data_IF_036382517446
#
_entry.id   IF_036382517446
#
_cell.length_a   1.000
_cell.length_b   1.000
_cell.length_c   1.000
_cell.angle_alpha   90.00
_cell.angle_beta   90.00
_cell.angle_gamma   90.00
#
_symmetry.space_group_name_H-M   'P 1'
#
loop_
_entity.id
_entity.type
_entity.pdbx_description
1 polymer ?
#
# COMPACT_ATOMS: atom_id res chain seq x y z
N UNK A 1 69.42 5.24 10.59
CA UNK A 1 68.69 6.14 11.35
C UNK A 1 67.87 7.00 11.07
N UNK A 2 66.48 7.16 11.55
CA UNK A 2 65.06 8.06 11.89
C UNK A 2 65.43 8.99 10.59
N UNK A 3 64.38 9.17 9.92
CA UNK A 3 62.66 9.60 9.91
C UNK A 3 61.53 8.73 9.18
N UNK A 4 60.65 8.46 9.78
CA UNK A 4 59.22 9.34 10.45
C UNK A 4 58.47 10.27 9.33
N UNK A 5 57.59 9.59 8.63
CA UNK A 5 56.47 10.58 8.17
C UNK A 5 55.16 10.24 8.03
N UNK A 6 54.81 10.58 8.65
CA UNK A 6 52.88 11.12 8.89
C UNK A 6 52.12 9.83 8.61
N UNK A 7 51.22 9.35 10.05
CA UNK A 7 49.98 9.15 10.00
C UNK A 7 49.07 9.77 10.70
N UNK A 8 47.95 10.60 10.28
CA UNK A 8 47.36 12.02 10.78
C UNK A 8 46.14 10.58 11.03
N UNK A 9 45.87 10.51 12.96
CA UNK A 9 44.57 9.44 13.25
C UNK A 9 44.32 10.77 13.88
N UNK A 10 42.72 10.27 13.57
CA UNK A 10 41.75 11.50 14.46
C UNK A 10 41.64 11.27 15.64
N UNK A 11 41.14 12.33 16.72
CA UNK A 11 40.57 12.07 18.09
C UNK A 11 39.98 13.45 18.62
N UNK A 12 38.68 13.15 18.54
CA UNK A 12 37.54 14.08 18.88
C UNK A 12 37.77 14.81 20.48
N UNK A 13 37.75 15.76 20.63
CA UNK A 13 37.73 16.66 21.65
C UNK A 13 36.70 17.42 21.96
N UNK A 14 35.93 16.88 23.46
CA UNK A 14 34.85 17.15 23.93
C UNK A 14 35.66 17.99 25.26
N UNK A 15 34.96 19.20 25.71
CA UNK A 15 35.25 19.75 27.28
C UNK A 15 33.82 20.10 27.69
N UNK A 16 33.75 20.10 28.99
CA UNK A 16 33.59 19.13 30.09
C UNK A 16 32.18 19.48 30.62
N UNK A 17 31.73 18.75 31.64
CA UNK A 17 30.65 18.82 32.76
C UNK A 17 31.50 20.04 33.99
N UNK A 18 30.92 20.76 34.32
CA UNK A 18 30.97 21.82 35.94
C UNK A 18 29.68 21.47 36.41
N UNK A 19 29.58 20.57 37.65
CA UNK A 19 28.58 20.67 38.64
C UNK A 19 29.14 21.23 39.90
N UNK A 20 28.27 22.37 40.42
CA UNK A 20 28.54 23.02 41.57
C UNK A 20 29.24 23.82 42.19
N UNK A 21 28.30 25.12 43.24
CA UNK A 21 28.57 26.01 43.88
C UNK A 21 28.10 26.68 44.28
N UNK A 22 26.79 26.23 45.00
CA UNK A 22 26.03 26.99 46.26
C UNK A 22 26.78 27.66 47.14
N UNK A 23 26.58 28.94 47.20
CA UNK A 23 26.63 29.81 48.78
C UNK A 23 26.19 31.52 48.70
N UNK A 24 25.89 32.16 49.45
CA UNK A 24 24.53 32.00 49.92
C UNK A 24 23.84 33.45 50.06
N UNK A 25 22.97 33.33 50.75
CA UNK A 25 22.66 33.99 51.86
C UNK A 25 20.82 33.90 52.29
N UNK A 26 20.61 33.37 53.34
CA UNK A 26 19.20 33.43 53.21
C UNK A 26 19.06 34.12 54.72
N UNK A 27 17.47 34.62 54.33
CA UNK A 27 16.79 35.24 55.33
C UNK A 27 16.79 37.03 55.01
N UNK A 28 15.27 37.44 55.09
CA UNK A 28 14.47 37.75 56.03
C UNK A 28 12.72 37.99 55.17
N UNK A 29 12.05 37.17 55.79
CA UNK A 29 10.40 36.93 55.25
C UNK A 29 9.98 38.19 55.64
N UNK A 30 9.02 39.11 54.76
CA UNK A 30 7.96 40.23 54.90
C UNK A 30 7.48 40.54 53.61
N UNK A 31 5.82 39.57 53.63
CA UNK A 31 4.93 39.47 52.65
C UNK A 31 4.85 40.74 52.32
N UNK A 32 4.26 40.71 50.47
CA UNK A 32 3.27 41.67 50.24
C UNK A 32 3.06 41.22 49.06
N UNK A 33 2.22 40.41 48.20
CA UNK A 33 2.10 39.76 47.30
C UNK A 33 2.20 40.88 46.07
N UNK A 34 3.08 39.67 45.32
CA UNK A 34 3.66 40.23 43.90
C UNK A 34 2.47 38.99 42.58
N UNK A 35 1.39 38.86 42.69
CA UNK A 35 0.83 38.36 41.75
C UNK A 35 1.18 38.89 40.43
N UNK A 36 1.92 37.94 39.40
CA UNK A 36 2.00 38.14 38.13
C UNK A 36 1.11 38.42 37.36
N UNK A 37 0.22 39.27 37.16
CA UNK A 37 -0.79 39.25 36.27
C UNK A 37 -0.65 39.42 34.73
N UNK A 38 -0.87 37.73 34.78
CA UNK A 38 -0.89 37.05 32.78
C UNK A 38 -1.48 38.14 32.14
N UNK A 39 -0.31 38.92 31.55
CA UNK A 39 -0.82 40.03 30.28
C UNK A 39 -0.69 39.19 29.27
N UNK A 40 -1.61 38.38 29.00
CA UNK A 40 -1.21 37.53 27.62
C UNK A 40 -2.80 37.19 27.14
N UNK A 41 -4.18 37.71 27.76
CA UNK A 41 -5.38 38.12 26.91
C UNK A 41 -5.73 39.25 26.75
N UNK A 42 -5.01 39.96 26.16
CA UNK A 42 -5.61 41.52 25.74
C UNK A 42 -5.27 41.73 24.00
N UNK A 43 -5.29 40.64 23.28
CA UNK A 43 -5.82 40.32 21.89
C UNK A 43 -6.87 39.92 21.69
N UNK A 44 -7.94 40.72 21.91
CA UNK A 44 -9.53 40.42 21.79
C UNK A 44 -10.22 40.05 20.27
N UNK A 45 -10.06 38.73 20.00
CA UNK A 45 -10.54 38.80 18.13
C UNK A 45 -11.33 39.76 18.08
N UNK A 46 -10.73 40.92 17.55
CA UNK A 46 -11.84 41.77 17.21
C UNK A 46 -12.97 41.55 16.03
N UNK A 47 -14.47 40.57 16.32
CA UNK A 47 -15.33 40.08 15.33
C UNK A 47 -15.99 41.18 15.52
N UNK A 48 -15.79 42.20 14.51
CA UNK A 48 -16.83 43.28 14.24
C UNK A 48 -18.09 42.39 13.88
N UNK A 49 -19.02 42.10 14.93
CA UNK A 49 -19.77 41.46 14.30
C UNK A 49 -21.55 42.00 13.66
N UNK A 50 -20.77 42.76 13.24
CA UNK A 50 -21.92 43.84 11.92
C UNK A 50 -20.93 43.72 10.91
N UNK A 51 -20.79 44.30 9.70
CA UNK A 51 -20.30 44.24 8.06
C UNK A 51 -20.44 45.92 8.59
N UNK A 52 -19.17 46.26 8.02
CA UNK A 52 -18.65 47.17 7.75
C UNK A 52 -18.50 47.70 6.50
N UNK A 53 -18.87 47.01 5.89
CA UNK A 53 -19.01 47.51 3.99
C UNK A 53 -20.69 46.74 3.49
N UNK A 54 -20.94 47.68 2.37
CA UNK A 54 -21.81 47.73 2.27
C UNK A 54 -21.91 46.54 0.78
N UNK A 55 -22.99 45.93 0.49
CA UNK A 55 -23.27 44.91 -0.51
C UNK A 55 -22.65 44.74 -1.91
N UNK A 56 -22.48 46.38 -2.41
CA UNK A 56 -22.18 46.52 -3.68
C UNK A 56 -19.92 46.92 -3.72
N UNK A 57 -20.21 47.62 -2.10
CA UNK A 57 -18.40 47.43 -2.25
C UNK A 57 -18.18 45.88 -2.02
N UNK A 58 -18.71 45.37 -1.53
CA UNK A 58 -18.05 43.88 -0.95
C UNK A 58 -17.87 43.32 -2.15
N UNK A 59 -19.17 43.48 -3.30
CA UNK A 59 -18.88 42.55 -4.44
C UNK A 59 -17.79 42.81 -5.30
N UNK A 60 -17.97 44.05 -5.47
CA UNK A 60 -16.64 44.92 -6.34
C UNK A 60 -15.83 44.63 -5.86
N UNK A 61 -15.51 44.61 -4.49
CA UNK A 61 -13.75 43.79 -4.13
C UNK A 61 -13.79 42.52 -4.07
N UNK A 62 -14.37 41.91 -4.13
CA UNK A 62 -14.52 40.26 -4.67
C UNK A 62 -14.23 40.04 -6.00
N UNK A 63 -14.44 41.14 -6.95
CA UNK A 63 -14.64 40.89 -8.11
C UNK A 63 -13.30 41.68 -8.76
N UNK A 64 -12.95 42.37 -7.76
CA UNK A 64 -10.95 42.80 -8.31
C UNK A 64 -10.81 41.58 -7.58
N UNK A 65 -10.12 41.40 -6.77
CA UNK A 65 -9.51 40.16 -6.21
C UNK A 65 -9.29 38.95 -6.93
N UNK A 66 -10.69 38.70 -7.60
CA UNK A 66 -10.60 37.41 -8.44
C UNK A 66 -10.44 37.79 -9.69
N UNK A 67 -10.30 38.83 -9.86
CA UNK A 67 -9.35 39.38 -11.80
C UNK A 67 -8.19 39.45 -11.38
N UNK A 68 -7.45 39.96 -10.23
CA UNK A 68 -6.33 39.96 -10.13
C UNK A 68 -5.45 38.62 -9.70
N UNK A 69 -6.17 38.01 -8.81
CA UNK A 69 -6.01 36.82 -8.93
C UNK A 69 -5.35 35.91 -9.81
N UNK A 70 -6.22 35.79 -10.83
CA UNK A 70 -6.05 35.04 -12.07
C UNK A 70 -5.23 35.37 -12.84
N UNK A 71 -5.00 36.88 -13.30
CA UNK A 71 -4.07 37.61 -14.17
C UNK A 71 -2.92 37.53 -13.74
N UNK A 72 -2.30 37.18 -11.92
CA UNK A 72 -1.17 36.77 -11.54
C UNK A 72 -0.80 35.13 -11.62
N UNK A 73 -2.50 34.56 -11.49
CA UNK A 73 -1.89 33.05 -11.47
C UNK A 73 -1.28 33.18 -12.70
N UNK A 74 -1.99 33.31 -13.68
CA UNK A 74 -1.77 33.00 -15.41
C UNK A 74 -0.44 33.62 -15.69
N UNK A 75 -0.22 34.52 -15.14
CA UNK A 75 1.46 34.94 -15.55
C UNK A 75 2.81 34.57 -14.41
N UNK A 76 2.37 33.91 -13.57
CA UNK A 76 3.35 33.21 -12.48
C UNK A 76 3.01 31.62 -12.30
N UNK A 77 2.00 30.89 -13.26
CA UNK A 77 2.07 29.72 -13.23
C UNK A 77 2.89 29.42 -13.86
N UNK A 78 3.83 28.65 -13.66
CA UNK A 78 5.04 27.79 -14.54
C UNK A 78 4.41 26.85 -15.37
N UNK A 79 4.82 26.88 -16.44
CA UNK A 79 4.31 25.55 -17.41
C UNK A 79 4.83 24.26 -16.51
N UNK A 80 3.82 23.00 -15.80
CA UNK A 80 3.89 22.19 -14.85
C UNK A 80 4.69 21.09 -15.80
N UNK A 81 6.05 20.62 -15.42
CA UNK A 81 7.08 19.97 -15.63
C UNK A 81 5.94 18.52 -16.18
N UNK A 82 6.65 18.41 -17.58
CA UNK A 82 6.00 16.80 -18.37
C UNK A 82 5.80 15.61 -16.68
N UNK A 83 4.72 15.05 -16.86
CA UNK A 83 4.26 14.25 -15.98
C UNK A 83 5.27 12.95 -16.56
N UNK A 84 6.57 12.98 -15.55
CA UNK A 84 7.76 11.68 -15.41
C UNK A 84 7.32 10.30 -15.19
N UNK A 85 5.86 9.81 -14.79
CA UNK A 85 5.61 8.96 -14.00
C UNK A 85 4.66 8.17 -15.41
N UNK A 86 5.55 6.86 -15.77
CA UNK A 86 4.59 6.03 -16.75
C UNK A 86 3.94 4.92 -15.41
N UNK A 87 2.87 4.76 -15.91
CA UNK A 87 2.40 3.58 -14.75
C UNK A 87 2.55 2.17 -15.22
N UNK A 88 3.14 1.27 -14.76
CA UNK A 88 3.47 0.11 -15.33
C UNK A 88 2.93 -0.44 -16.52
N UNK A 89 1.10 -0.04 -16.85
CA UNK A 89 0.36 -0.69 -17.33
C UNK A 89 1.02 0.24 -18.66
N UNK A 90 1.09 1.35 -18.87
CA UNK A 90 1.40 2.26 -19.76
C UNK A 90 2.55 1.93 -20.82
N UNK A 91 3.60 1.49 -19.78
CA UNK A 91 5.31 0.98 -20.00
C UNK A 91 5.03 -0.69 -20.51
N UNK A 92 4.13 -1.61 -20.18
CA UNK A 92 3.78 -2.54 -20.57
C UNK A 92 2.79 -2.98 -21.37
N UNK A 93 2.29 -2.53 -22.11
CA UNK A 93 1.09 -2.42 -22.98
C UNK A 93 1.67 -2.70 -24.17
N UNK A 94 1.87 -3.73 -24.60
CA UNK A 94 2.03 -4.82 -26.24
C UNK A 94 1.42 -4.49 -26.56
N UNK A 95 0.48 -3.42 -27.44
CA UNK A 95 -0.29 -3.43 -28.83
C UNK A 95 -0.41 -4.30 -30.18
N UNK A 96 0.90 -4.46 -29.90
CA UNK A 96 1.30 -6.13 -30.97
C UNK A 96 0.95 -7.44 -30.62
N UNK A 97 0.72 -7.36 -29.31
CA UNK A 97 0.32 -8.75 -28.39
C UNK A 97 -1.27 -9.07 -29.22
N UNK A 98 -1.22 -9.70 -30.16
CA UNK A 98 -2.93 -9.88 -30.43
C UNK A 98 -3.24 -11.45 -29.68
N UNK A 99 -3.93 -11.35 -28.43
CA UNK A 99 -4.17 -12.81 -28.41
C UNK A 99 -4.77 -13.86 -29.05
N UNK A 100 -4.39 -14.39 -30.37
CA UNK A 100 -4.94 -15.47 -30.63
C UNK A 100 -4.99 -16.87 -30.06
N UNK A 101 -6.31 -17.44 -30.09
CA UNK A 101 -6.23 -18.76 -29.11
C UNK A 101 -5.77 -19.76 -30.36
N UNK A 102 -4.96 -20.64 -29.83
CA UNK A 102 -4.48 -21.78 -30.93
C UNK A 102 -5.13 -22.48 -31.48
N UNK A 103 -5.60 -22.86 -32.65
CA UNK A 103 -6.48 -23.54 -33.46
C UNK A 103 -6.64 -25.14 -33.20
N UNK A 104 -7.97 -25.24 -32.25
CA UNK A 104 -7.94 -26.74 -31.80
C UNK A 104 -7.91 -27.80 -32.82
N UNK A 105 -6.71 -28.29 -32.62
CA UNK A 105 -6.32 -29.86 -33.37
C UNK A 105 -7.43 -30.64 -33.47
N UNK A 106 -8.54 -31.01 -32.48
CA UNK A 106 -9.59 -31.73 -32.59
C UNK A 106 -10.97 -30.65 -31.88
N UNK A 107 -12.23 -31.80 -32.13
CA UNK A 107 -13.31 -31.08 -31.29
C UNK A 107 -13.50 -31.75 -30.25
N UNK A 108 -12.70 -31.17 -29.36
CA UNK A 108 -12.85 -31.74 -27.76
C UNK A 108 -14.33 -31.36 -26.89
N UNK A 109 -15.30 -32.34 -26.72
CA UNK A 109 -15.94 -32.10 -25.86
C UNK A 109 -15.94 -31.98 -24.38
N UNK A 110 -15.78 -30.81 -23.72
CA UNK A 110 -15.29 -31.47 -21.82
C UNK A 110 -16.36 -31.77 -21.34
N UNK A 111 -17.91 -31.81 -21.64
CA UNK A 111 -19.06 -32.35 -20.43
C UNK A 111 -18.76 -33.97 -20.92
N UNK A 112 -18.00 -34.33 -22.11
CA UNK A 112 -18.28 -36.02 -22.18
C UNK A 112 -17.23 -36.60 -22.29
N UNK A 113 -15.81 -36.02 -22.74
CA UNK A 113 -14.60 -36.54 -23.06
C UNK A 113 -14.05 -36.46 -21.37
N UNK A 114 -13.01 -37.52 -20.84
CA UNK A 114 -12.42 -37.39 -19.82
C UNK A 114 -11.33 -36.74 -20.18
N UNK A 115 -10.49 -36.08 -19.04
CA UNK A 115 -10.02 -35.02 -18.96
C UNK A 115 -8.60 -35.86 -19.18
N UNK A 116 -7.36 -35.58 -20.06
CA UNK A 116 -6.15 -36.29 -19.82
C UNK A 116 -5.26 -35.67 -18.55
N UNK A 117 -5.20 -36.90 -17.76
CA UNK A 117 -4.38 -36.49 -16.61
C UNK A 117 -3.56 -38.22 -16.98
N UNK A 118 -2.20 -37.81 -15.60
CA UNK A 118 -1.40 -38.72 -15.77
C UNK A 118 -1.86 -39.67 -15.41
N UNK A 119 -3.20 -40.00 -14.48
CA UNK A 119 -3.73 -41.35 -14.30
C UNK A 119 -4.12 -42.00 -15.76
N UNK A 120 -4.91 -41.09 -16.24
CA UNK A 120 -5.90 -41.51 -17.49
C UNK A 120 -4.62 -42.01 -18.99
N UNK A 121 -3.35 -41.43 -18.54
CA UNK A 121 -2.24 -41.64 -19.60
C UNK A 121 -1.82 -43.37 -19.13
N UNK A 122 -1.33 -43.77 -17.74
CA UNK A 122 -0.65 -44.70 -17.82
C UNK A 122 -1.53 -45.91 -16.90
N UNK A 123 -2.93 -46.06 -17.18
CA UNK A 123 -3.97 -46.87 -16.84
C UNK A 123 -3.94 -48.32 -16.93
N UNK A 124 -2.90 -48.56 -17.75
CA UNK A 124 -2.15 -50.24 -17.92
C UNK A 124 -1.11 -50.57 -16.93
N UNK A 125 -0.34 -49.36 -17.04
CA UNK A 125 0.71 -49.50 -15.88
C UNK A 125 0.49 -49.46 -14.28
N UNK A 126 -0.83 -48.56 -13.90
CA UNK A 126 -0.85 -48.64 -12.49
C UNK A 126 -1.12 -49.46 -11.72
N UNK A 127 -0.63 -50.03 -10.77
CA UNK A 127 -1.08 -50.83 -9.51
C UNK A 127 -1.27 -50.41 -8.63
N UNK A 128 -2.14 -51.42 -7.61
CA UNK A 128 -2.71 -50.98 -6.24
C UNK A 128 -4.61 -50.08 -6.67
N UNK A 129 -4.44 -50.32 -8.02
CA UNK A 129 -6.47 -49.98 -8.29
C UNK A 129 -7.01 -51.01 -8.67
N UNK A 130 -8.18 -50.37 -7.99
CA UNK A 130 -9.68 -51.60 -8.94
C UNK A 130 -9.32 -51.56 -10.44
N UNK A 131 -9.37 -53.18 -11.06
CA UNK A 131 -9.63 -53.25 -11.82
C UNK A 131 -10.93 -52.62 -12.79
N UNK A 132 -9.41 -52.32 -13.97
CA UNK A 132 -10.57 -51.21 -14.92
C UNK A 132 -11.45 -52.15 -16.25
N UNK A 133 -12.53 -52.25 -15.93
CA UNK A 133 -13.56 -52.28 -16.82
C UNK A 133 -14.08 -51.95 -18.00
N UNK A 134 -13.85 -50.63 -18.52
CA UNK A 134 -13.86 -49.61 -19.29
C UNK A 134 -12.88 -48.67 -19.54
N UNK A 135 -12.11 -48.68 -20.92
CA UNK A 135 -11.39 -47.47 -21.07
C UNK A 135 -11.75 -46.23 -21.50
N UNK A 136 -12.93 -45.97 -21.75
CA UNK A 136 -13.42 -44.58 -21.76
C UNK A 136 -13.66 -43.81 -20.03
N UNK A 137 -14.19 -44.67 -18.94
CA UNK A 137 -14.07 -44.22 -17.60
C UNK A 137 -13.01 -45.67 -16.95
N UNK A 138 -11.94 -44.83 -17.04
CA UNK A 138 -11.42 -46.11 -16.42
C UNK A 138 -11.21 -46.01 -14.76
N UNK A 139 -11.60 -44.99 -13.51
CA UNK A 139 -11.61 -44.72 -12.84
C UNK A 139 -13.36 -44.71 -12.25
N UNK A 140 -13.57 -45.52 -12.70
CA UNK A 140 -15.16 -45.93 -11.87
C UNK A 140 -14.84 -46.65 -10.62
N UNK A 141 -16.25 -45.59 -9.60
CA UNK A 141 -16.32 -46.43 -8.33
C UNK A 141 -16.83 -47.97 -8.36
N UNK A 142 -15.67 -49.28 -7.54
CA UNK A 142 -16.44 -49.95 -7.72
C UNK A 142 -16.32 -50.53 -6.33
N UNK A 143 -17.44 -50.74 -6.06
CA UNK A 143 -17.95 -51.67 -4.50
C UNK A 143 -18.35 -53.19 -4.20
N UNK A 144 -17.61 -53.74 -5.30
CA UNK A 144 -18.42 -55.03 -5.38
C UNK A 144 -17.51 -56.16 -4.04
N UNK A 145 -16.43 -55.70 -3.91
CA UNK A 145 -15.69 -56.07 -2.21
C UNK A 145 -16.78 -55.73 -1.23
N UNK A 146 -16.95 -54.86 -0.81
CA UNK A 146 -17.20 -53.89 0.06
C UNK A 146 -19.13 -53.91 0.32
N UNK A 147 -19.81 -54.46 -1.29
CA UNK A 147 -21.29 -54.33 -0.46
C UNK A 147 -21.57 -56.02 0.38
N UNK A 148 -22.42 -55.95 1.28
CA UNK A 148 -22.90 -56.55 2.00
C UNK A 148 -23.39 -57.91 1.06
N UNK A 149 -23.73 -59.01 1.28
CA UNK A 149 -23.93 -60.50 0.86
C UNK A 149 -25.18 -60.15 0.49
N UNK A 150 -26.61 -59.38 1.32
CA UNK A 150 -27.52 -59.33 0.78
C UNK A 150 -27.73 -58.34 -0.14
N UNK A 151 -27.09 -57.44 -0.80
CA UNK A 151 -27.19 -56.56 -2.22
C UNK A 151 -26.43 -56.42 -3.05
N UNK A 152 -25.72 -58.35 -3.06
CA UNK A 152 -25.58 -58.99 -4.24
C UNK A 152 -26.35 -59.41 -5.49
N UNK A 153 -25.94 -58.86 -6.66
CA UNK A 153 -27.07 -59.64 -7.66
C UNK A 153 -26.33 -60.52 -8.57
N UNK A 154 -24.77 -61.17 -8.55
CA UNK A 154 -24.31 -61.70 -8.91
C UNK A 154 -24.19 -63.30 -8.61
N UNK A 155 -24.90 -63.56 -7.57
CA UNK A 155 -24.29 -64.46 -6.71
C UNK A 155 -25.49 -65.88 -7.06
N UNK A 156 -25.42 -67.16 -7.80
CA UNK A 156 -26.55 -68.27 -7.48
C UNK A 156 -26.70 -68.83 -5.87
N UNK A 157 -27.71 -68.79 -5.51
CA UNK A 157 -27.65 -69.48 -4.35
C UNK A 157 -27.15 -71.07 -4.23
#
# INVERSE_FOLDING_TARGET
MRQHVEEDKGLATGPPCGIHGSTESTTLTRARGVEPTRQDIDSLPTNTAFRTKGKREMLLEKTLRDRISKEVLEKSSPIPPPKQYSTSKQAFFHYTLKPEPPVPNKAHDYHTEQPITYWSNNVNNIQGVTDIKSREKPFLKNTTFSKPISERLDTPF
#
